data_IF_503048844100
#
_entry.id   IF_503048844100
#
_cell.length_a   1.000
_cell.length_b   1.000
_cell.length_c   1.000
_cell.angle_alpha   90.00
_cell.angle_beta   90.00
_cell.angle_gamma   90.00
#
_symmetry.space_group_name_H-M   'P 1'
#
loop_
_entity.id
_entity.type
_entity.pdbx_description
1 polymer ?
#
# COMPACT_ATOMS: atom_id res chain seq x y z
N UNK A 1 -23.93 -24.43 10.50
CA UNK A 1 -23.60 -23.27 9.49
C UNK A 1 -22.50 -23.90 8.06
N UNK A 2 -23.60 -24.43 7.19
CA UNK A 2 -22.63 -24.93 5.95
C UNK A 2 -22.52 -24.72 5.07
N UNK A 3 -22.68 -23.20 5.03
CA UNK A 3 -22.16 -22.62 3.37
C UNK A 3 -20.85 -22.48 3.28
N UNK A 4 -20.51 -22.72 2.39
CA UNK A 4 -19.29 -22.92 1.68
C UNK A 4 -17.76 -23.77 2.01
N UNK A 5 -18.29 -24.87 2.97
CA UNK A 5 -17.12 -25.56 3.68
C UNK A 5 -16.36 -26.24 2.59
N UNK A 6 -16.35 -26.89 1.89
CA UNK A 6 -16.17 -27.72 0.45
C UNK A 6 -16.04 -26.73 -0.90
N UNK A 7 -15.96 -25.87 -0.81
CA UNK A 7 -15.73 -25.00 -2.28
C UNK A 7 -14.21 -24.72 -2.32
N UNK A 8 -13.46 -25.54 -3.28
CA UNK A 8 -12.07 -25.20 -3.96
C UNK A 8 -11.62 -23.68 -4.11
N UNK A 9 -12.68 -22.71 -4.17
CA UNK A 9 -12.90 -21.44 -4.85
C UNK A 9 -12.79 -20.74 -3.73
N UNK A 10 -13.50 -20.79 -2.44
CA UNK A 10 -13.29 -19.97 -1.24
C UNK A 10 -12.20 -20.37 -0.15
N UNK A 11 -11.28 -19.62 -0.14
CA UNK A 11 -10.56 -19.72 1.08
C UNK A 11 -11.11 -19.07 2.21
N UNK A 12 -10.89 -19.81 3.51
CA UNK A 12 -11.58 -19.59 4.75
C UNK A 12 -10.05 -18.98 5.27
N UNK A 13 -9.58 -17.62 6.02
CA UNK A 13 -8.92 -16.98 6.55
C UNK A 13 -8.58 -17.71 7.75
N UNK A 14 -7.27 -18.28 8.23
CA UNK A 14 -6.79 -18.70 9.29
C UNK A 14 -6.88 -17.67 10.40
N UNK A 15 -6.57 -16.32 10.01
CA UNK A 15 -6.88 -15.28 10.52
C UNK A 15 -8.04 -14.18 11.14
N UNK A 16 -7.79 -13.63 11.71
CA UNK A 16 -9.55 -12.46 11.71
C UNK A 16 -8.62 -11.10 11.92
N UNK A 17 -9.65 -10.36 11.22
CA UNK A 17 -9.71 -9.06 11.14
C UNK A 17 -8.76 -8.21 10.05
N UNK A 18 -8.02 -7.24 9.87
CA UNK A 18 -7.28 -6.92 8.82
C UNK A 18 -6.14 -7.99 8.55
N UNK A 19 -5.25 -9.05 9.63
CA UNK A 19 -4.73 -10.16 9.46
C UNK A 19 -5.26 -10.96 8.35
N UNK A 20 -6.79 -11.35 8.42
CA UNK A 20 -7.63 -11.79 7.43
C UNK A 20 -7.47 -11.78 6.33
N UNK A 21 -7.73 -10.32 6.24
CA UNK A 21 -7.45 -9.83 4.62
C UNK A 21 -6.18 -9.86 3.84
N UNK A 22 -5.05 -9.60 4.88
CA UNK A 22 -3.63 -9.63 4.22
C UNK A 22 -3.25 -10.97 3.75
N UNK A 23 -4.10 -12.04 4.82
CA UNK A 23 -4.09 -13.53 4.58
C UNK A 23 -4.20 -13.62 2.94
N UNK A 24 -5.20 -13.52 2.82
CA UNK A 24 -6.14 -13.27 1.14
C UNK A 24 -5.57 -12.89 0.11
N UNK A 25 -5.01 -11.68 0.66
CA UNK A 25 -3.74 -10.84 -0.32
C UNK A 25 -2.55 -11.65 -1.00
N UNK A 26 -2.36 -12.46 0.07
CA UNK A 26 -1.14 -13.53 -0.06
C UNK A 26 -1.56 -14.16 -0.70
N UNK A 27 -2.94 -14.91 -0.45
CA UNK A 27 -2.90 -16.47 -1.46
C UNK A 27 -3.22 -16.03 -2.92
N UNK A 28 -4.13 -14.71 -3.23
CA UNK A 28 -4.11 -14.10 -4.14
C UNK A 28 -3.36 -13.96 -5.54
N UNK A 29 -1.96 -13.21 -4.74
CA UNK A 29 -0.74 -12.29 -4.97
C UNK A 29 -1.16 -10.99 -5.65
N UNK A 30 -2.46 -10.29 -4.82
CA UNK A 30 -3.14 -9.30 -5.19
C UNK A 30 -1.92 -8.00 -4.73
N UNK A 31 -0.80 -8.27 -3.85
CA UNK A 31 0.02 -7.52 -3.88
C UNK A 31 1.01 -7.73 -2.72
N UNK A 32 1.08 -6.21 -1.38
CA UNK A 32 2.17 -6.61 -0.38
C UNK A 32 1.09 -7.41 0.52
N UNK A 33 1.39 -8.55 1.03
CA UNK A 33 1.28 -9.33 2.35
C UNK A 33 1.12 -9.27 3.33
N UNK A 34 1.52 -7.97 3.83
CA UNK A 34 2.32 -7.67 5.14
C UNK A 34 1.61 -5.69 5.33
N UNK A 35 1.53 -5.54 6.86
CA UNK A 35 0.82 -4.30 7.44
C UNK A 35 1.79 -3.14 7.08
N UNK A 36 1.76 -2.53 6.23
CA UNK A 36 2.54 -1.35 6.51
C UNK A 36 3.07 -1.14 7.44
N UNK A 37 2.34 -0.49 8.53
CA UNK A 37 2.78 -0.29 9.70
C UNK A 37 4.08 -1.14 10.47
N UNK A 38 4.07 -2.41 10.12
CA UNK A 38 5.16 -3.39 10.95
C UNK A 38 6.18 -3.33 10.28
N UNK A 39 6.16 -2.56 8.69
CA UNK A 39 7.36 -2.71 8.46
C UNK A 39 8.43 -1.51 8.53
N UNK A 40 9.52 -2.03 8.72
CA UNK A 40 11.15 -1.08 9.01
C UNK A 40 11.70 -0.61 8.30
N UNK A 41 11.59 -1.24 7.22
CA UNK A 41 12.04 -0.81 5.66
C UNK A 41 11.21 -0.47 4.66
N UNK A 42 11.13 0.66 4.28
CA UNK A 42 9.66 1.01 3.44
C UNK A 42 10.26 0.53 1.99
N UNK A 43 11.34 0.74 2.00
CA UNK A 43 11.89 0.56 0.68
C UNK A 43 11.46 -0.69 0.05
N UNK A 44 11.42 -2.18 1.22
CA UNK A 44 10.79 -3.47 0.95
C UNK A 44 9.10 -3.29 -0.01
N UNK A 45 8.76 -2.02 0.22
CA UNK A 45 7.25 -1.83 0.00
C UNK A 45 7.23 -1.11 -1.56
N UNK A 46 7.29 -1.62 -2.59
CA UNK A 46 7.06 -1.37 -3.72
C UNK A 46 6.42 -1.98 -4.66
N UNK A 47 4.95 -1.90 -4.90
CA UNK A 47 4.25 -1.88 -6.03
C UNK A 47 4.93 -2.36 -7.05
N UNK A 48 4.62 -3.17 -8.03
CA UNK A 48 5.24 -3.07 -9.85
C UNK A 48 4.20 -2.03 -10.38
N UNK A 49 3.55 -1.27 -10.11
CA UNK A 49 2.51 -0.20 -10.61
C UNK A 49 2.42 1.01 -9.64
N UNK A 50 2.95 2.57 -9.90
CA UNK A 50 2.67 3.44 -8.58
C UNK A 50 0.97 3.59 -8.76
N UNK A 51 0.83 3.32 -7.55
CA UNK A 51 -0.41 3.72 -6.98
C UNK A 51 -0.55 5.01 -5.61
N UNK A 52 -1.25 5.99 -6.46
CA UNK A 52 -0.95 6.90 -5.41
C UNK A 52 -1.82 6.77 -4.00
N UNK A 53 -2.91 6.10 -4.09
CA UNK A 53 -3.23 6.15 -2.80
C UNK A 53 -2.23 4.94 -1.43
N UNK A 54 -1.21 4.24 -2.06
CA UNK A 54 -0.10 3.76 -1.60
C UNK A 54 0.67 4.52 -1.23
N UNK A 55 1.15 5.60 -2.22
CA UNK A 55 1.92 6.27 -1.34
C UNK A 55 1.56 7.75 -0.52
N UNK A 56 0.42 7.84 -0.63
CA UNK A 56 -0.41 8.16 0.47
C UNK A 56 -0.67 8.15 1.95
N UNK A 57 -0.67 6.34 1.95
CA UNK A 57 -0.38 5.96 3.20
C UNK A 57 0.88 6.14 3.49
N UNK A 58 2.41 5.96 2.70
CA UNK A 58 3.49 6.20 3.15
C UNK A 58 3.95 7.55 3.60
N UNK A 59 3.45 8.50 3.38
CA UNK A 59 3.76 9.71 3.61
C UNK A 59 2.74 10.06 5.14
N UNK A 60 1.82 9.08 5.32
CA UNK A 60 1.00 9.03 6.83
C UNK A 60 1.99 8.25 7.72
N UNK A 61 2.63 7.39 7.35
CA UNK A 61 3.18 6.08 8.11
C UNK A 61 4.57 7.09 8.61
N UNK A 62 5.13 7.91 7.38
CA UNK A 62 6.69 8.41 7.86
C UNK A 62 6.19 9.67 8.84
N UNK A 63 4.85 10.43 8.69
CA UNK A 63 4.77 11.35 9.37
C UNK A 63 4.61 10.92 11.09
N UNK A 64 4.00 10.23 11.33
CA UNK A 64 3.99 9.13 12.10
C UNK A 64 4.97 9.00 13.39
N UNK A 65 5.62 7.86 12.04
CA UNK A 65 6.65 7.71 12.85
C UNK A 65 8.21 9.27 13.29
N UNK A 66 7.98 9.95 12.47
CA UNK A 66 8.54 11.39 12.35
C UNK A 66 8.56 11.72 13.57
N UNK A 67 6.91 11.66 14.35
CA UNK A 67 6.74 12.53 15.19
C UNK A 67 7.13 11.84 16.58
N UNK A 68 7.74 10.40 16.25
CA UNK A 68 8.04 9.52 17.63
C UNK A 68 9.43 9.35 17.78
N UNK A 69 9.99 10.20 16.68
CA UNK A 69 11.74 10.33 16.49
C UNK A 69 12.20 8.90 15.99
N UNK A 70 11.00 7.93 15.77
CA UNK A 70 11.52 6.21 14.93
C UNK A 70 12.14 6.51 13.71
N UNK A 71 12.62 7.85 13.20
CA UNK A 71 13.17 8.29 11.89
C UNK A 71 14.38 8.52 11.93
N UNK A 72 15.37 7.43 11.42
CA UNK A 72 16.96 8.00 11.40
C UNK A 72 16.90 8.00 9.48
N UNK A 73 17.60 8.88 9.41
CA UNK A 73 18.12 9.29 8.35
C UNK A 73 16.77 10.05 7.16
N UNK A 74 16.32 10.85 8.23
CA UNK A 74 14.96 11.34 8.02
C UNK A 74 14.97 12.41 6.20
N UNK A 75 16.06 12.82 5.69
CA UNK A 75 16.54 13.64 5.10
C UNK A 75 16.46 12.83 3.60
N UNK A 76 16.71 11.83 3.73
CA UNK A 76 16.53 11.15 2.52
C UNK A 76 15.22 10.44 2.16
N UNK A 77 14.31 10.28 3.16
CA UNK A 77 12.90 9.89 3.10
C UNK A 77 12.26 11.01 2.15
N UNK A 78 12.31 12.56 3.13
CA UNK A 78 12.09 14.06 2.46
C UNK A 78 12.45 14.18 1.04
N UNK A 79 13.73 13.98 0.80
CA UNK A 79 14.10 14.10 -0.77
C UNK A 79 13.59 13.16 -1.43
N UNK A 80 13.19 11.92 -1.26
CA UNK A 80 12.43 11.02 -1.83
C UNK A 80 10.90 11.40 -1.82
N UNK A 81 10.59 11.61 -0.84
CA UNK A 81 9.06 11.81 -1.27
C UNK A 81 8.96 13.41 -1.90
N UNK A 82 9.94 14.49 -2.53
CA UNK A 82 9.54 15.53 -3.37
C UNK A 82 10.17 15.06 -4.58
N UNK A 83 10.79 13.97 -4.75
CA UNK A 83 10.72 13.49 -6.14
C UNK A 83 9.40 13.03 -6.63
N UNK A 84 9.07 12.46 -6.05
CA UNK A 84 7.81 11.32 -5.94
C UNK A 84 6.52 12.47 -6.15
N UNK A 85 6.33 13.93 -5.51
CA UNK A 85 5.69 14.86 -5.72
C UNK A 85 6.26 15.23 -7.05
N UNK A 86 6.85 15.83 -7.33
CA UNK A 86 7.47 16.33 -8.60
C UNK A 86 7.34 14.91 -9.99
N UNK A 87 7.41 14.46 -9.68
CA UNK A 87 6.84 13.22 -10.80
C UNK A 87 5.40 13.29 -10.96
N UNK A 88 5.00 13.27 -9.70
CA UNK A 88 3.34 13.66 -10.11
C UNK A 88 2.46 14.87 -10.29
N UNK A 89 3.18 15.77 -10.08
CA UNK A 89 3.45 17.14 -11.13
C UNK A 89 4.25 17.43 -12.39
N UNK A 90 4.41 16.67 -12.44
CA UNK A 90 4.77 16.70 -13.96
C UNK A 90 4.16 15.41 -15.30
N UNK A 91 3.03 14.82 -14.46
CA UNK A 91 2.08 14.33 -15.12
C UNK A 91 1.72 15.00 -16.43
N UNK A 92 1.34 15.25 -17.29
CA UNK A 92 0.72 16.34 -18.69
C UNK A 92 -0.62 15.62 -18.01
N UNK A 93 -1.36 16.55 -18.10
CA UNK A 93 -2.99 16.62 -18.02
C UNK A 93 -4.13 15.38 -18.67
N UNK A 94 -3.11 14.45 -19.08
CA UNK A 94 -4.07 13.48 -19.75
C UNK A 94 -4.34 12.56 -18.82
N UNK A 95 -5.15 12.89 -17.44
CA UNK A 95 -5.37 12.39 -17.24
C UNK A 95 -6.89 12.67 -16.63
N UNK A 96 -7.71 13.56 -17.24
CA UNK A 96 -8.79 13.85 -17.19
C UNK A 96 -9.83 13.28 -18.33
N UNK A 97 -9.71 12.75 -19.12
CA UNK A 97 -10.29 12.16 -20.20
C UNK A 97 -10.61 10.85 -19.66
N UNK A 98 -10.43 10.07 -18.90
CA UNK A 98 -10.97 8.45 -18.65
C UNK A 98 -11.98 8.70 -17.65
N UNK A 99 -12.33 9.42 -17.08
CA UNK A 99 -13.53 9.87 -16.38
C UNK A 99 -14.44 10.14 -16.77
N UNK A 100 -14.89 10.52 -17.99
CA UNK A 100 -16.03 10.91 -18.67
C UNK A 100 -16.80 9.94 -19.69
N UNK A 101 -16.23 8.86 -19.45
CA UNK A 101 -16.99 8.25 -20.62
C UNK A 101 -17.12 6.80 -19.36
N UNK A 102 -17.83 6.77 -18.33
CA UNK A 102 -18.95 5.75 -17.70
C UNK A 102 -20.36 6.45 -16.95
#
# INVERSE_FOLDING_TARGET
>A
MSNAKDNPNLIHATKRCASGIIQAMGYFSLGPNVSLRGITDLKKCKPGIFNPSYEVVKFYLLYERWQRAEVEKSEQYVENLKLIFREFLSIPQGLSDLCTSA
#
